data_IF_794316643305
#
_entry.id   IF_794316643305
#
_cell.length_a   1.000
_cell.length_b   1.000
_cell.length_c   1.000
_cell.angle_alpha   90.00
_cell.angle_beta   90.00
_cell.angle_gamma   90.00
#
_symmetry.space_group_name_H-M   'P 1'
#
loop_
_entity.id
_entity.type
_entity.pdbx_description
1 polymer ?
#
# COMPACT_ATOMS: atom_id res chain seq x y z
N UNK A 1 4.73 1.44 -5.70
CA UNK A 1 4.04 2.69 -5.81
C UNK A 1 5.06 3.60 -7.41
N UNK A 2 4.66 3.35 -8.32
CA UNK A 2 5.25 3.79 -9.35
C UNK A 2 5.76 5.23 -9.69
N UNK A 3 6.51 5.97 -10.06
CA UNK A 3 6.69 7.16 -10.48
C UNK A 3 5.74 8.26 -11.22
N UNK A 4 5.23 9.12 -10.68
CA UNK A 4 4.60 10.10 -11.07
C UNK A 4 5.39 11.48 -11.38
N UNK A 5 4.54 12.42 -11.25
CA UNK A 5 5.31 14.04 -10.88
C UNK A 5 6.22 13.64 -9.12
N UNK A 6 5.90 12.69 -8.50
CA UNK A 6 6.84 12.71 -7.46
C UNK A 6 7.97 11.49 -7.47
N UNK A 7 9.08 11.17 -7.67
CA UNK A 7 9.86 9.81 -7.82
C UNK A 7 8.99 8.75 -6.38
N UNK A 8 8.59 7.88 -6.95
CA UNK A 8 8.01 6.15 -6.82
C UNK A 8 8.94 6.10 -5.50
N UNK A 9 8.47 4.64 -5.20
CA UNK A 9 8.97 3.61 -4.23
C UNK A 9 10.92 3.57 -4.15
N UNK A 10 11.31 3.30 -5.78
CA UNK A 10 12.47 3.29 -5.93
C UNK A 10 13.00 4.37 -5.54
N UNK A 11 12.52 5.54 -6.23
CA UNK A 11 13.67 6.68 -5.71
C UNK A 11 13.29 7.14 -3.85
N UNK A 12 12.64 6.92 -3.31
CA UNK A 12 12.39 6.85 -2.21
C UNK A 12 13.30 5.80 -1.28
N UNK A 13 14.28 4.59 -2.16
CA UNK A 13 14.60 3.78 -1.51
C UNK A 13 14.23 2.85 -0.52
N UNK A 14 12.39 3.03 -1.11
CA UNK A 14 11.74 2.06 -0.12
C UNK A 14 12.55 0.43 0.29
N UNK A 15 12.72 -0.49 -0.89
CA UNK A 15 13.69 -1.34 -0.77
C UNK A 15 14.37 -1.25 0.18
N UNK A 16 15.54 -0.10 0.42
CA UNK A 16 16.64 -0.03 1.17
C UNK A 16 16.00 -0.40 2.60
N UNK A 17 15.19 0.88 2.69
CA UNK A 17 14.47 0.88 4.16
C UNK A 17 13.98 -0.64 4.36
N UNK A 18 12.83 -1.49 3.47
CA UNK A 18 12.20 -2.89 4.01
C UNK A 18 13.69 -3.48 4.01
N UNK A 19 14.78 -3.97 3.47
CA UNK A 19 15.52 -4.47 3.74
C UNK A 19 16.50 -4.56 5.23
N UNK A 20 16.64 -3.16 5.61
CA UNK A 20 16.53 -3.00 7.06
C UNK A 20 15.49 -3.17 7.86
N UNK A 21 14.60 -2.96 7.25
CA UNK A 21 13.54 -3.42 8.83
C UNK A 21 13.25 -4.72 8.98
N UNK A 22 13.12 -5.52 7.57
CA UNK A 22 13.37 -7.06 7.98
C UNK A 22 14.50 -7.83 8.81
N UNK A 23 15.85 -6.54 8.52
CA UNK A 23 16.98 -7.52 9.16
C UNK A 23 16.64 -7.51 11.04
N UNK A 24 15.75 -6.29 11.26
CA UNK A 24 15.62 -6.52 12.79
C UNK A 24 14.54 -7.24 13.02
N UNK A 25 13.65 -7.23 12.24
CA UNK A 25 12.68 -8.21 12.71
C UNK A 25 12.60 -9.65 12.99
N UNK A 26 11.59 -10.11 13.40
CA UNK A 26 11.48 -11.83 14.02
C UNK A 26 11.69 -12.63 12.84
N UNK A 27 12.29 -13.59 12.99
CA UNK A 27 12.28 -14.62 12.35
C UNK A 27 10.59 -15.03 11.77
N UNK A 28 9.79 -14.88 12.31
CA UNK A 28 8.52 -15.37 11.74
C UNK A 28 7.66 -14.10 11.04
N UNK A 29 8.12 -12.91 11.30
CA UNK A 29 7.88 -11.65 9.89
C UNK A 29 8.88 -11.74 9.30
N UNK A 30 10.00 -12.18 9.38
CA UNK A 30 10.52 -12.27 8.21
C UNK A 30 10.37 -13.55 6.78
N UNK A 31 9.50 -14.13 7.48
CA UNK A 31 9.34 -15.96 6.50
C UNK A 31 8.20 -15.09 6.44
N UNK A 32 7.32 -14.48 6.84
CA UNK A 32 5.57 -13.96 6.77
C UNK A 32 5.86 -13.58 5.42
N UNK A 33 7.11 -12.26 5.58
CA UNK A 33 7.17 -11.41 3.97
C UNK A 33 7.54 -12.30 2.82
N UNK A 34 8.85 -12.94 2.99
CA UNK A 34 8.92 -13.66 2.29
C UNK A 34 7.96 -14.52 1.27
N UNK A 35 7.13 -14.93 2.24
CA UNK A 35 5.74 -16.17 1.87
C UNK A 35 5.41 -14.85 0.86
N UNK A 36 5.03 -14.08 1.23
CA UNK A 36 3.84 -13.03 0.71
C UNK A 36 4.92 -12.60 -0.65
N UNK A 37 5.85 -12.64 -0.84
CA UNK A 37 6.62 -12.26 -2.34
C UNK A 37 5.99 -13.33 -2.96
N UNK A 38 6.63 -14.64 -2.53
CA UNK A 38 6.52 -16.03 -3.21
C UNK A 38 5.04 -16.14 -3.78
N UNK A 39 4.15 -16.16 -2.85
CA UNK A 39 3.01 -16.05 -3.64
C UNK A 39 2.37 -15.90 -4.37
N UNK A 40 2.71 -14.06 -4.63
CA UNK A 40 2.73 -13.25 -5.72
C UNK A 40 3.29 -13.88 -7.28
N UNK A 41 4.45 -14.53 -7.06
CA UNK A 41 5.14 -15.06 -8.02
C UNK A 41 4.68 -16.59 -8.24
N UNK A 42 3.90 -17.11 -7.32
CA UNK A 42 3.21 -18.37 -7.74
C UNK A 42 2.26 -18.22 -8.42
N UNK A 43 1.41 -17.26 -8.11
CA UNK A 43 0.19 -16.66 -8.71
C UNK A 43 0.44 -16.34 -10.23
N UNK A 44 1.46 -15.89 -10.34
CA UNK A 44 2.13 -15.29 -11.84
C UNK A 44 2.46 -16.06 -12.57
N UNK A 45 2.99 -16.98 -12.66
CA UNK A 45 3.63 -18.67 -12.63
C UNK A 45 2.19 -19.44 -12.92
N UNK A 46 1.43 -19.38 -12.47
CA UNK A 46 0.41 -20.41 -12.53
C UNK A 46 -0.22 -19.48 -13.54
N UNK A 47 -0.95 -18.54 -13.65
CA UNK A 47 -1.75 -17.88 -14.75
C UNK A 47 -0.80 -17.55 -15.79
N UNK A 48 0.20 -17.53 -15.94
CA UNK A 48 1.03 -16.76 -16.89
C UNK A 48 2.22 -17.42 -17.38
N UNK A 49 2.60 -18.05 -16.48
CA UNK A 49 3.69 -19.19 -16.65
C UNK A 49 5.29 -18.39 -16.56
N UNK A 50 4.95 -17.16 -16.01
CA UNK A 50 6.47 -16.43 -15.80
C UNK A 50 6.45 -15.67 -14.45
N UNK A 51 7.90 -15.49 -13.86
CA UNK A 51 7.57 -14.68 -12.71
C UNK A 51 6.66 -13.05 -13.06
N UNK A 52 6.22 -12.78 -11.71
CA UNK A 52 6.12 -11.76 -11.51
C UNK A 52 6.79 -10.06 -12.16
N UNK A 53 7.71 -10.36 -11.84
CA UNK A 53 8.51 -9.09 -12.56
C UNK A 53 8.87 -9.32 -14.03
N UNK A 54 8.41 -9.97 -14.49
CA UNK A 54 8.44 -10.52 -16.36
C UNK A 54 7.55 -10.52 -16.82
N UNK A 55 6.19 -10.01 -16.09
CA UNK A 55 5.15 -8.92 -16.95
C UNK A 55 4.86 -8.36 -17.62
N UNK A 56 4.40 -8.10 -18.68
CA UNK A 56 3.93 -6.75 -19.04
C UNK A 56 3.18 -6.09 -18.16
N UNK A 57 3.44 -4.86 -17.50
CA UNK A 57 2.56 -3.86 -16.88
C UNK A 57 0.78 -4.37 -16.81
N UNK A 58 0.45 -4.04 -17.66
CA UNK A 58 -1.25 -4.54 -17.77
C UNK A 58 -1.22 -6.03 -16.98
N UNK A 59 -0.38 -7.08 -17.00
CA UNK A 59 -0.80 -8.19 -16.53
C UNK A 59 -0.42 -8.29 -15.40
N UNK A 60 0.42 -7.72 -14.65
CA UNK A 60 0.64 -7.42 -13.57
C UNK A 60 -0.32 -6.69 -12.62
N UNK A 61 -1.10 -5.86 -13.36
CA UNK A 61 -2.20 -5.10 -12.96
C UNK A 61 -3.50 -5.56 -12.55
N UNK A 62 -3.26 -6.90 -13.59
CA UNK A 62 -4.72 -7.35 -13.57
C UNK A 62 -4.61 -8.25 -12.71
N UNK A 63 -3.32 -9.11 -12.60
CA UNK A 63 -2.93 -10.51 -11.48
C UNK A 63 -2.95 -9.61 -10.44
N UNK A 64 -3.20 -8.73 -9.59
CA UNK A 64 -2.78 -7.91 -8.52
C UNK A 64 -4.43 -7.37 -7.78
N UNK A 65 -5.40 -7.03 -8.98
CA UNK A 65 -6.68 -6.05 -8.90
C UNK A 65 -7.48 -7.18 -8.12
N UNK A 66 -7.61 -8.30 -8.09
CA UNK A 66 -8.66 -8.95 -7.50
C UNK A 66 -8.17 -8.95 -5.73
N UNK A 67 -6.81 -8.78 -5.36
CA UNK A 67 -6.90 -8.69 -4.08
C UNK A 67 -6.04 -7.17 -3.84
N UNK A 68 -6.30 -6.47 -4.65
CA UNK A 68 -6.16 -4.75 -4.43
C UNK A 68 -7.77 -4.17 -3.83
N UNK A 69 -8.35 -5.04 -4.37
CA UNK A 69 -10.18 -4.53 -3.72
C UNK A 69 -10.91 -5.60 -3.75
N UNK A 70 -11.18 -6.60 -2.41
CA UNK A 70 -11.56 -7.52 -2.33
C UNK A 70 -13.08 -6.74 -1.93
N UNK A 71 -13.62 -8.17 -2.87
CA UNK A 71 -14.96 -7.57 -2.31
C UNK A 71 -15.55 -7.95 -1.47
N UNK A 72 -15.89 -6.39 -0.62
CA UNK A 72 -16.67 -6.38 0.85
C UNK A 72 -18.28 -6.85 0.57
N UNK A 73 -18.94 -7.68 1.26
CA UNK A 73 -20.20 -7.60 1.61
C UNK A 73 -20.94 -6.55 1.72
N UNK A 74 -21.80 -6.16 0.96
CA UNK A 74 -22.47 -4.50 1.26
C UNK A 74 -23.83 -5.18 2.37
N UNK A 75 -23.46 -4.19 3.22
CA UNK A 75 -24.60 -4.12 4.39
C UNK A 75 -25.81 -3.18 4.11
N UNK A 76 -25.86 -3.04 2.55
CA UNK A 76 -26.60 -2.04 2.29
C UNK A 76 -27.41 -2.49 0.95
N UNK A 77 -26.92 -3.69 0.28
CA UNK A 77 -27.79 -4.56 -0.22
C UNK A 77 -27.22 -6.09 -0.56
N UNK A 78 -28.64 -6.75 -0.02
CA UNK A 78 -28.70 -8.34 -0.30
C UNK A 78 -28.34 -8.90 -1.37
N UNK A 79 -27.35 -8.52 -2.09
CA UNK A 79 -26.70 -8.86 -2.83
C UNK A 79 -25.76 -9.67 -1.95
N UNK A 80 -26.30 -11.11 -1.85
CA UNK A 80 -25.34 -12.47 -2.56
C UNK A 80 -24.64 -12.49 -3.56
N UNK A 81 -23.48 -11.58 -3.56
CA UNK A 81 -22.40 -12.01 -4.80
C UNK A 81 -21.70 -12.91 -4.21
N UNK A 82 -22.09 -14.29 -5.10
CA UNK A 82 -21.13 -15.18 -4.98
C UNK A 82 -20.09 -15.42 -5.63
N UNK A 83 -19.47 -14.35 -5.72
CA UNK A 83 -18.51 -14.01 -6.56
C UNK A 83 -17.14 -14.48 -5.86
N UNK A 84 -16.35 -15.70 -6.28
CA UNK A 84 -15.17 -16.81 -5.41
C UNK A 84 -14.26 -15.45 -5.15
N UNK A 85 -14.64 -14.79 -3.92
CA UNK A 85 -13.58 -14.41 -2.72
C UNK A 85 -12.55 -15.26 -2.90
N UNK A 86 -11.46 -14.05 -3.12
CA UNK A 86 -9.98 -15.05 -2.92
C UNK A 86 -10.07 -15.24 -1.61
N UNK A 87 -9.36 -16.71 -0.97
CA UNK A 87 -9.54 -17.19 -0.09
C UNK A 87 -9.01 -15.78 1.19
N UNK A 88 -9.40 -15.60 2.07
CA UNK A 88 -8.92 -14.59 3.23
C UNK A 88 -7.25 -14.35 3.40
N UNK A 89 -6.37 -15.66 2.94
CA UNK A 89 -5.35 -16.00 2.71
C UNK A 89 -4.36 -15.28 1.84
N UNK A 90 -5.24 -15.07 0.88
CA UNK A 90 -4.48 -14.78 -0.03
C UNK A 90 -4.71 -12.97 -0.47
N UNK A 91 -5.51 -13.09 0.49
CA UNK A 91 -5.98 -10.73 -0.08
C UNK A 91 -4.76 -10.30 1.08
N UNK A 92 -4.77 -11.64 2.61
CA UNK A 92 -3.36 -11.04 2.92
C UNK A 92 -2.12 -11.25 2.55
N UNK A 93 -1.36 -12.24 1.96
CA UNK A 93 -0.22 -11.29 1.28
C UNK A 93 0.08 -10.38 1.13
N UNK A 94 -1.30 -10.38 0.30
CA UNK A 94 -1.26 -8.54 -0.46
C UNK A 94 -0.99 -7.62 -0.08
N UNK A 95 -2.21 -7.76 1.37
CA UNK A 95 -2.03 -6.50 1.91
C UNK A 95 -0.82 -6.16 3.07
N UNK A 96 -0.12 -7.25 3.42
CA UNK A 96 0.85 -7.34 4.24
C UNK A 96 1.99 -6.07 3.47
N UNK A 97 2.34 -6.59 1.90
CA UNK A 97 3.55 -6.43 0.61
C UNK A 97 2.91 -4.51 0.94
N UNK A 98 1.59 -4.20 0.74
CA UNK A 98 0.98 -2.83 0.15
C UNK A 98 1.28 -1.92 1.91
N UNK A 99 0.82 -2.75 2.95
CA UNK A 99 0.80 -1.99 4.33
C UNK A 99 2.20 -1.37 4.52
N UNK A 100 3.27 -2.55 4.10
CA UNK A 100 4.74 -2.32 4.51
C UNK A 100 5.56 -1.50 3.78
N UNK A 101 5.14 -0.94 2.09
CA UNK A 101 5.65 -0.45 0.85
C UNK A 101 5.12 1.11 1.31
N UNK A 102 3.83 0.81 1.41
CA UNK A 102 3.04 1.97 1.45
C UNK A 102 3.90 3.14 2.45
N UNK A 103 4.05 2.63 3.95
CA UNK A 103 4.46 3.16 5.11
C UNK A 103 5.55 3.67 5.14
N UNK A 104 6.61 2.36 4.62
CA UNK A 104 7.97 2.86 3.64
C UNK A 104 8.07 4.34 3.04
N UNK A 105 7.08 4.16 2.21
CA UNK A 105 6.95 5.60 1.36
C UNK A 105 6.65 6.93 1.40
N UNK A 106 5.25 6.91 2.53
CA UNK A 106 4.72 8.03 3.16
C UNK A 106 5.08 8.37 4.05
N UNK A 107 6.26 7.11 5.21
CA UNK A 107 7.28 7.92 5.64
C UNK A 107 8.71 8.50 5.80
N UNK A 108 8.79 8.75 4.13
CA UNK A 108 10.09 8.85 3.33
C UNK A 108 9.70 10.48 3.15
N UNK A 109 10.69 11.34 3.11
CA UNK A 109 10.33 12.97 2.73
C UNK A 109 9.63 13.15 1.47
N UNK A 110 9.98 12.51 0.35
CA UNK A 110 9.69 12.06 -0.85
C UNK A 110 8.11 11.76 -0.97
N UNK A 111 7.61 10.62 -0.02
CA UNK A 111 6.16 10.80 -0.01
C UNK A 111 5.43 11.68 1.10
N UNK A 112 5.97 12.30 1.84
CA UNK A 112 4.97 13.39 3.03
C UNK A 112 5.05 14.65 1.88
N UNK A 113 5.97 14.52 0.94
CA UNK A 113 5.72 16.34 -0.05
C UNK A 113 4.89 15.93 -0.72
N UNK A 114 4.58 14.40 -1.45
CA UNK A 114 3.34 13.94 -1.89
C UNK A 114 1.91 14.10 -1.36
N UNK A 115 2.29 14.05 0.14
CA UNK A 115 1.42 14.49 0.33
C UNK A 115 0.75 15.91 1.12
N UNK A 116 1.67 16.74 0.96
CA UNK A 116 1.54 18.05 0.75
C UNK A 116 2.30 18.44 2.07
N UNK A 117 3.35 18.00 2.49
CA UNK A 117 4.51 18.70 3.18
C UNK A 117 5.20 19.52 2.49
N UNK A 118 5.60 21.03 3.21
CA UNK A 118 6.17 22.20 3.04
C UNK A 118 7.71 21.95 3.03
N UNK A 119 8.07 21.03 4.20
CA UNK A 119 9.59 20.86 4.82
C UNK A 119 10.07 21.38 6.06
N UNK A 120 8.67 22.02 6.59
CA UNK A 120 8.81 22.34 8.03
C UNK A 120 7.77 21.86 8.65
N UNK A 121 9.15 21.33 9.95
CA UNK A 121 8.38 20.26 11.22
C UNK A 121 7.87 21.61 12.49
N UNK A 122 7.54 23.08 11.82
CA UNK A 122 7.22 23.95 13.04
C UNK A 122 6.66 24.98 12.33
N UNK A 123 5.33 25.17 12.25
CA UNK A 123 4.33 25.77 11.53
C UNK A 123 4.10 27.37 12.86
N UNK A 124 5.30 27.29 13.66
CA UNK A 124 5.03 28.05 14.86
C UNK A 124 3.91 28.26 15.74
N UNK A 125 3.21 28.98 16.65
CA UNK A 125 1.75 28.36 17.54
C UNK A 125 0.65 28.48 16.43
N UNK A 126 -0.41 27.71 16.93
CA UNK A 126 -1.52 27.85 16.36
C UNK A 126 -2.53 29.45 16.72
N UNK A 127 -2.75 29.89 15.63
CA UNK A 127 -3.00 31.32 15.42
C UNK A 127 -4.35 31.09 15.83
N UNK A 128 -5.34 30.01 15.71
CA UNK A 128 -6.54 30.00 15.36
C UNK A 128 -7.80 30.53 14.43
N UNK A 129 -9.06 30.16 13.95
CA UNK A 129 -9.66 31.02 13.32
C UNK A 129 -10.36 32.54 13.90
N UNK A 130 -9.87 33.27 13.15
CA UNK A 130 -10.87 34.34 13.99
C UNK A 130 -12.52 34.13 13.44
N UNK A 131 -12.94 34.24 14.82
CA UNK A 131 -14.38 34.44 14.47
C UNK A 131 -14.96 35.74 14.83
N UNK A 132 -15.72 36.06 14.06
CA UNK A 132 -16.60 37.49 14.62
C UNK A 132 -17.85 37.20 15.53
N UNK A 133 -17.29 38.24 16.51
CA UNK A 133 -18.04 37.89 18.22
C UNK A 133 -19.81 38.35 17.65
N UNK A 134 -19.81 38.41 16.42
CA UNK A 134 -21.24 38.87 16.80
C UNK A 134 -22.72 37.42 16.93
N UNK A 135 -23.24 37.83 17.75
CA UNK A 135 -23.93 37.60 18.86
C UNK A 135 -25.19 36.55 18.15
N UNK A 136 -25.15 35.69 18.14
CA UNK A 136 -26.20 34.46 18.15
C UNK A 136 -26.94 34.91 19.27
N UNK A 137 -28.14 35.49 18.68
CA UNK A 137 -29.20 35.77 19.53
C UNK A 137 -30.28 34.71 19.47
#
# INVERSE_FOLDING_TARGET
IPATDTPGAKGALVNRYLDLLLSVQPPEFQREFVDALAFIDSESQKQFGKDFRTLAVDDQIWLLTPWAYPRQPSHWTERNDNGTEAPESTYRHFERLKVLIAAAYYGSEIGLKELGWDGEIAHGPYEGCEHSTTTHT
#
